data_IF_566359304989
#
_entry.id   IF_566359304989
#
_cell.length_a   1.000
_cell.length_b   1.000
_cell.length_c   1.000
_cell.angle_alpha   90.00
_cell.angle_beta   90.00
_cell.angle_gamma   90.00
#
_symmetry.space_group_name_H-M   'P 1'
#
loop_
_entity.id
_entity.type
_entity.pdbx_description
1 polymer ?
#
# COMPACT_ATOMS: atom_id res chain seq x y z
N UNK A 1 22.48 -11.07 18.72
CA UNK A 1 24.10 -10.41 19.09
C UNK A 1 23.28 -9.06 19.72
N UNK A 2 24.00 -8.04 20.11
CA UNK A 2 23.65 -6.40 20.61
C UNK A 2 23.81 -5.97 18.95
N UNK A 3 23.42 -5.49 18.52
CA UNK A 3 23.51 -4.44 17.14
C UNK A 3 22.71 -3.17 16.78
N UNK A 4 22.61 -2.51 15.70
CA UNK A 4 22.45 -0.89 15.79
C UNK A 4 21.14 -0.98 15.74
N UNK A 5 20.02 -2.01 15.64
CA UNK A 5 18.69 -1.98 15.59
C UNK A 5 18.52 -1.96 17.15
N UNK A 6 19.21 -2.72 18.15
CA UNK A 6 19.09 -2.67 19.65
C UNK A 6 19.02 -1.40 20.33
N UNK A 7 20.17 -0.20 19.64
CA UNK A 7 20.86 1.11 20.22
C UNK A 7 19.74 1.57 19.78
N UNK A 8 18.87 1.78 18.62
CA UNK A 8 17.99 2.66 17.89
C UNK A 8 16.61 2.25 18.92
N UNK A 9 16.36 1.18 19.29
CA UNK A 9 15.20 0.29 19.73
C UNK A 9 15.51 1.33 21.57
N UNK A 10 16.22 1.01 22.06
CA UNK A 10 16.46 1.59 23.42
C UNK A 10 16.57 3.25 23.28
N UNK A 11 17.42 4.18 22.35
CA UNK A 11 17.11 5.35 22.09
C UNK A 11 15.68 5.71 22.42
N UNK A 12 14.73 5.29 21.40
CA UNK A 12 13.76 6.00 21.33
C UNK A 12 12.35 4.70 23.09
N UNK A 13 13.08 3.74 23.12
CA UNK A 13 12.14 3.60 24.64
C UNK A 13 12.42 5.00 25.69
N UNK A 14 13.93 4.74 25.66
CA UNK A 14 14.26 5.90 27.22
C UNK A 14 13.58 7.19 26.52
N UNK A 15 13.66 7.68 25.40
CA UNK A 15 12.85 8.85 24.96
C UNK A 15 11.41 9.16 25.49
N UNK A 16 10.54 7.85 25.22
CA UNK A 16 9.18 7.83 25.51
C UNK A 16 8.85 7.81 27.35
N UNK A 17 10.44 6.87 27.40
CA UNK A 17 10.21 6.83 28.78
C UNK A 17 9.43 8.09 30.05
N UNK A 18 10.87 8.59 29.79
CA UNK A 18 11.13 9.84 29.85
C UNK A 18 10.22 11.12 29.83
N UNK A 19 9.76 11.14 28.57
CA UNK A 19 8.71 11.64 28.16
C UNK A 19 7.23 11.19 29.01
N UNK A 20 6.66 10.02 29.71
CA UNK A 20 5.87 9.55 29.96
C UNK A 20 5.98 9.81 31.72
N UNK A 21 7.35 9.89 32.01
CA UNK A 21 7.28 10.34 33.13
C UNK A 21 7.23 11.50 33.41
N UNK A 22 7.08 12.72 32.69
CA UNK A 22 6.87 14.42 32.68
C UNK A 22 5.36 14.10 32.49
N UNK A 23 4.80 13.40 31.35
CA UNK A 23 3.74 13.25 31.79
C UNK A 23 2.53 13.17 32.44
N UNK A 24 2.60 12.02 33.14
CA UNK A 24 2.52 11.05 34.46
C UNK A 24 1.30 10.41 33.71
N UNK A 25 1.07 9.02 34.35
CA UNK A 25 0.34 8.17 34.03
C UNK A 25 -1.51 8.68 34.29
N UNK A 26 -1.74 9.78 34.81
CA UNK A 26 -2.95 10.18 34.35
C UNK A 26 -3.03 10.52 33.40
N UNK A 27 -2.41 10.96 32.66
CA UNK A 27 -2.84 12.02 31.12
C UNK A 27 -2.35 10.57 30.43
N UNK A 28 -0.97 9.15 30.22
CA UNK A 28 -0.74 8.62 29.68
C UNK A 28 -2.36 7.49 29.96
N UNK A 29 -2.96 7.18 30.63
CA UNK A 29 -4.29 6.33 30.73
C UNK A 29 -5.15 7.37 30.21
N UNK A 30 -5.15 8.42 30.34
CA UNK A 30 -6.67 9.24 29.28
C UNK A 30 -6.20 9.11 27.84
N UNK A 31 -5.38 9.40 27.39
CA UNK A 31 -4.64 9.16 26.51
C UNK A 31 -4.68 7.33 25.86
N UNK A 32 -4.87 6.80 26.36
CA UNK A 32 -5.12 5.42 25.93
C UNK A 32 -6.75 4.98 25.42
N UNK A 33 -7.27 5.58 26.94
CA UNK A 33 -8.81 5.37 26.40
C UNK A 33 -9.48 5.88 25.71
N UNK A 34 -8.72 7.48 24.97
CA UNK A 34 -9.39 8.17 24.37
C UNK A 34 -9.21 7.63 22.96
N UNK A 35 -7.80 7.15 22.96
CA UNK A 35 -7.09 6.14 21.51
C UNK A 35 -8.22 4.76 21.00
N UNK A 36 -8.75 3.79 22.10
CA UNK A 36 -9.40 2.86 22.17
C UNK A 36 -11.03 3.35 21.76
N UNK A 37 -11.51 4.11 22.62
CA UNK A 37 -12.58 4.90 22.09
C UNK A 37 -12.53 5.41 20.66
N UNK A 38 -11.53 6.14 20.41
CA UNK A 38 -11.53 6.57 18.77
C UNK A 38 -11.64 5.36 17.55
N UNK A 39 -10.35 4.57 18.20
CA UNK A 39 -10.66 2.78 17.42
C UNK A 39 -11.86 2.36 16.93
N UNK A 40 -12.29 2.19 17.92
CA UNK A 40 -13.78 1.21 18.49
C UNK A 40 -14.89 2.52 17.24
N UNK A 41 -14.94 3.74 17.75
CA UNK A 41 -15.26 4.78 16.76
C UNK A 41 -15.32 4.17 15.10
N UNK A 42 -14.21 4.31 14.70
CA UNK A 42 -13.51 4.20 13.59
C UNK A 42 -13.90 2.69 12.95
N UNK A 43 -14.01 2.01 13.34
CA UNK A 43 -14.52 0.07 13.28
C UNK A 43 -16.23 0.44 12.99
N UNK A 44 -16.50 1.58 13.85
CA UNK A 44 -17.98 1.04 13.57
C UNK A 44 -18.40 1.93 12.56
N UNK A 45 -17.99 3.10 12.18
CA UNK A 45 -18.09 4.26 11.49
C UNK A 45 -17.61 4.43 10.00
N UNK A 46 -16.43 3.76 10.22
CA UNK A 46 -15.23 4.23 8.73
C UNK A 46 -15.77 3.65 7.74
N UNK A 47 -16.31 2.59 7.83
CA UNK A 47 -16.95 1.90 6.29
C UNK A 47 -17.82 2.75 5.74
N UNK A 48 -18.92 3.57 6.37
CA UNK A 48 -19.66 4.62 6.21
C UNK A 48 -18.95 5.77 5.73
N UNK A 49 -18.25 6.07 6.43
CA UNK A 49 -17.39 7.36 5.91
C UNK A 49 -16.81 7.33 4.37
N UNK A 50 -16.25 5.75 4.13
CA UNK A 50 -15.58 5.11 3.13
C UNK A 50 -16.63 5.22 1.95
N UNK A 51 -17.60 5.05 2.46
CA UNK A 51 -18.99 4.99 1.26
C UNK A 51 -19.23 6.66 0.90
N UNK A 52 -19.30 6.88 1.81
CA UNK A 52 -19.68 8.43 1.55
C UNK A 52 -18.22 9.23 0.53
N UNK A 53 -17.06 8.74 0.89
CA UNK A 53 -16.22 8.92 -0.14
C UNK A 53 -15.84 9.09 -1.86
N UNK A 54 -16.31 7.50 -1.75
CA UNK A 54 -16.71 7.13 -2.50
C UNK A 54 -17.46 7.66 -4.09
N UNK A 55 -19.14 8.06 -3.21
CA UNK A 55 -19.71 8.50 -3.32
C UNK A 55 -19.66 9.98 -4.06
N UNK A 56 -18.65 10.76 -3.24
CA UNK A 56 -18.62 12.47 -3.05
C UNK A 56 -17.48 12.66 -4.23
N UNK A 57 -15.94 11.68 -3.87
CA UNK A 57 -14.85 12.33 -4.30
C UNK A 57 -14.39 11.28 -5.14
N UNK A 58 -14.96 10.11 -5.54
CA UNK A 58 -14.70 8.98 -6.85
C UNK A 58 -13.50 8.34 -6.22
N UNK A 59 -13.10 8.13 -4.85
CA UNK A 59 -11.87 7.77 -4.29
C UNK A 59 -12.19 6.05 -4.42
N UNK A 60 -11.29 5.38 -5.21
CA UNK A 60 -11.67 3.82 -4.48
C UNK A 60 -11.85 3.04 -3.55
N UNK A 61 -12.51 2.19 -3.57
CA UNK A 61 -13.44 1.74 -2.28
C UNK A 61 -12.12 1.61 -0.94
N UNK A 62 -10.95 0.70 -1.60
CA UNK A 62 -10.06 0.18 -0.84
C UNK A 62 -9.22 1.64 -0.06
N UNK A 63 -8.86 2.70 -0.67
CA UNK A 63 -8.63 4.12 -0.60
C UNK A 63 -9.35 4.70 0.71
N UNK A 64 -10.93 5.14 0.17
CA UNK A 64 -12.13 5.61 0.89
C UNK A 64 -12.06 4.39 2.18
N UNK A 65 -11.90 3.39 2.53
CA UNK A 65 -12.26 2.51 3.36
C UNK A 65 -10.90 3.06 4.48
N UNK A 66 -9.75 2.92 3.98
CA UNK A 66 -8.83 3.27 4.43
C UNK A 66 -8.57 4.74 5.35
N UNK A 67 -9.01 6.03 4.42
CA UNK A 67 -9.33 7.40 4.70
C UNK A 67 -10.79 7.40 5.52
N UNK A 68 -11.98 6.54 5.52
CA UNK A 68 -13.27 6.68 6.47
C UNK A 68 -12.43 6.17 8.17
N UNK A 69 -11.89 5.07 8.37
CA UNK A 69 -11.18 4.62 9.23
C UNK A 69 -10.51 5.67 9.62
N UNK A 70 -9.56 6.65 8.74
CA UNK A 70 -8.51 7.37 9.73
C UNK A 70 -9.06 8.70 9.89
N UNK A 71 -10.23 9.09 9.51
CA UNK A 71 -11.16 10.38 9.71
C UNK A 71 -11.92 10.05 10.70
N UNK A 72 -12.29 8.94 10.77
CA UNK A 72 -13.42 8.61 12.13
C UNK A 72 -12.39 8.78 13.46
N UNK A 73 -11.35 7.85 13.46
CA UNK A 73 -10.57 7.93 14.39
C UNK A 73 -9.62 9.10 14.69
N UNK A 74 -9.54 10.05 13.65
CA UNK A 74 -8.59 11.28 14.41
C UNK A 74 -10.15 12.23 15.29
N UNK A 75 -10.83 12.24 14.11
CA UNK A 75 -11.92 13.12 14.70
C UNK A 75 -12.90 12.44 16.29
N UNK A 76 -12.77 11.50 16.38
CA UNK A 76 -12.95 10.63 17.64
C UNK A 76 -12.16 10.95 18.47
N UNK A 77 -10.47 10.83 18.69
CA UNK A 77 -9.56 11.27 19.25
C UNK A 77 -9.77 12.25 20.03
N UNK A 78 -9.81 13.21 18.61
CA UNK A 78 -9.89 14.49 19.24
C UNK A 78 -11.24 15.20 20.03
N UNK A 79 -12.59 14.48 19.97
CA UNK A 79 -13.69 14.82 20.66
C UNK A 79 -13.42 14.03 21.99
N UNK A 80 -13.06 13.00 22.36
CA UNK A 80 -13.32 11.67 23.47
C UNK A 80 -11.90 12.51 24.01
N UNK A 81 -10.87 12.62 23.71
CA UNK A 81 -9.90 13.36 23.75
C UNK A 81 -10.09 14.72 25.05
N UNK A 82 -10.86 15.59 24.20
CA UNK A 82 -11.22 16.76 24.93
C UNK A 82 -11.98 16.21 26.37
N UNK A 83 -12.90 15.47 25.93
CA UNK A 83 -14.02 15.19 26.98
C UNK A 83 -13.54 14.78 28.12
N UNK A 84 -12.43 14.22 27.77
CA UNK A 84 -11.47 13.26 29.00
C UNK A 84 -10.92 14.48 29.86
N UNK A 85 -9.98 15.36 29.22
CA UNK A 85 -9.52 16.01 29.58
C UNK A 85 -10.20 17.12 30.19
N UNK A 86 -11.37 16.94 30.02
CA UNK A 86 -12.40 18.12 30.82
C UNK A 86 -12.30 17.12 32.10
N UNK A 87 -12.83 15.88 31.99
CA UNK A 87 -12.73 14.95 33.35
C UNK A 87 -11.56 14.83 34.10
N UNK A 88 -10.12 14.34 33.70
CA UNK A 88 -8.84 14.95 34.08
C UNK A 88 -8.68 16.27 34.89
N UNK A 89 -9.14 17.51 33.90
CA UNK A 89 -8.42 18.87 34.76
C UNK A 89 -9.63 18.82 36.29
N UNK A 90 -10.82 17.96 36.34
CA UNK A 90 -11.70 18.28 37.80
C UNK A 90 -10.56 17.11 38.57
N UNK A 91 -9.65 16.56 38.38
CA UNK A 91 -8.93 15.79 39.45
C UNK A 91 -8.05 16.74 40.40
N UNK A 92 -7.87 16.69 41.71
CA UNK A 92 -7.29 17.04 42.51
C UNK A 92 -5.81 17.43 42.14
N UNK A 93 -5.32 18.39 42.50
CA UNK A 93 -3.85 18.82 42.02
C UNK A 93 -2.51 17.79 42.87
N UNK A 94 -2.64 17.26 43.86
CA UNK A 94 -2.28 16.72 45.05
C UNK A 94 -2.06 15.29 43.94
N UNK A 95 -3.11 14.59 43.03
CA UNK A 95 -3.34 13.52 41.97
C UNK A 95 -2.45 14.07 40.89
N UNK A 96 -3.27 14.91 40.24
CA UNK A 96 -1.70 15.42 39.05
C UNK A 96 -0.46 15.23 38.89
N UNK A 97 -0.05 15.80 40.25
CA UNK A 97 1.17 16.08 40.52
C UNK A 97 2.13 15.39 41.45
N UNK A 98 1.71 13.84 42.30
CA UNK A 98 1.68 12.97 42.78
C UNK A 98 3.19 12.45 42.28
N UNK A 99 4.51 11.83 42.72
CA UNK A 99 5.49 11.43 42.72
C UNK A 99 4.57 9.67 41.98
N UNK A 100 3.54 9.54 42.66
CA UNK A 100 3.51 8.32 42.23
C UNK A 100 2.35 8.30 40.90
N UNK A 101 1.81 9.56 40.76
CA UNK A 101 1.05 9.48 39.31
C UNK A 101 2.49 9.62 38.13
N UNK A 102 3.62 10.72 38.57
CA UNK A 102 4.69 10.45 37.65
C UNK A 102 5.08 9.04 37.93
N UNK A 103 5.40 8.19 38.11
CA UNK A 103 6.07 6.79 38.59
C UNK A 103 4.81 5.59 37.99
N UNK A 104 3.73 5.82 38.15
CA UNK A 104 2.64 5.12 37.05
C UNK A 104 2.93 5.76 35.30
N UNK A 105 3.30 7.02 35.12
CA UNK A 105 3.40 7.26 33.69
C UNK A 105 4.86 6.73 33.64
N UNK A 106 5.73 6.62 34.25
CA UNK A 106 6.99 5.93 33.37
C UNK A 106 6.45 4.54 33.51
N UNK A 107 5.77 3.90 34.50
CA UNK A 107 5.67 2.19 33.81
C UNK A 107 4.90 2.29 32.85
N UNK A 108 4.08 3.16 32.74
CA UNK A 108 2.80 2.48 31.72
C UNK A 108 3.22 3.20 30.33
N UNK A 109 4.66 3.87 30.61
CA UNK A 109 5.09 4.44 29.15
C UNK A 109 6.34 3.29 28.59
N UNK A 110 6.35 2.47 30.03
CA UNK A 110 7.71 1.06 29.37
C UNK A 110 6.52 0.24 28.33
N UNK A 111 5.56 0.05 28.68
CA UNK A 111 4.57 -1.09 27.85
C UNK A 111 4.06 -0.06 26.65
N UNK A 112 3.76 1.24 26.79
CA UNK A 112 3.48 2.26 25.48
C UNK A 112 4.44 1.92 24.14
N UNK A 113 5.90 1.98 25.11
CA UNK A 113 6.93 2.07 24.37
C UNK A 113 7.45 0.88 22.98
N UNK A 114 7.51 -0.32 24.06
CA UNK A 114 7.10 -1.33 23.70
C UNK A 114 6.35 -1.62 22.54
N UNK A 115 5.28 -0.95 22.87
CA UNK A 115 4.02 -1.71 21.84
C UNK A 115 4.36 -0.56 20.60
N UNK A 116 5.07 0.66 20.73
CA UNK A 116 5.12 1.21 19.79
C UNK A 116 6.64 0.90 18.53
N UNK A 117 7.44 0.75 19.61
CA UNK A 117 8.72 0.13 18.52
C UNK A 117 8.40 -1.30 17.97
N UNK A 118 7.46 -2.12 18.40
CA UNK A 118 6.74 -3.73 17.96
C UNK A 118 6.11 -3.04 16.36
N UNK A 119 5.25 -1.95 16.85
CA UNK A 119 4.25 -1.98 15.71
C UNK A 119 5.54 -1.31 14.41
N UNK A 120 6.09 -0.29 15.04
CA UNK A 120 7.01 -0.06 14.00
C UNK A 120 8.11 -0.99 13.09
N UNK A 121 9.26 -1.96 13.96
CA UNK A 121 9.25 -3.01 13.58
C UNK A 121 8.56 -3.88 12.77
N UNK A 122 7.20 -4.30 12.80
CA UNK A 122 6.15 -4.93 12.18
C UNK A 122 5.93 -4.27 11.13
N UNK A 123 6.10 -3.00 10.58
CA UNK A 123 5.56 -2.47 9.58
C UNK A 123 7.03 -2.73 8.67
N UNK A 124 8.52 -2.14 9.36
CA UNK A 124 9.31 -1.94 8.32
C UNK A 124 9.86 -4.05 8.16
N UNK A 125 9.32 -4.34 8.87
CA UNK A 125 9.66 -5.91 8.02
C UNK A 125 8.43 -6.75 6.98
N UNK A 126 7.27 -5.91 6.86
CA UNK A 126 6.21 -5.95 6.38
C UNK A 126 6.52 -5.38 5.09
N UNK A 127 7.67 -4.35 4.86
CA UNK A 127 7.57 -3.89 3.32
C UNK A 127 8.45 -4.15 2.66
N UNK A 128 8.85 -4.24 1.35
CA UNK A 128 9.66 -4.62 0.66
C UNK A 128 11.02 -3.83 0.77
N UNK A 129 11.62 -3.63 1.70
CA UNK A 129 13.21 -2.92 2.24
C UNK A 129 14.47 -3.10 1.56
N UNK A 130 14.77 -2.87 0.64
CA UNK A 130 16.10 -3.25 0.43
C UNK A 130 17.14 -3.37 1.44
N UNK A 131 18.16 -4.25 1.51
CA UNK A 131 19.19 -4.52 2.41
C UNK A 131 18.95 -4.86 3.85
N UNK A 132 20.25 -5.10 4.96
CA UNK A 132 20.44 -6.20 5.93
C UNK A 132 19.05 -5.35 6.88
N UNK A 133 18.50 -4.68 6.72
CA UNK A 133 17.71 -4.65 8.04
C UNK A 133 16.80 -5.51 8.80
N UNK A 134 16.13 -6.31 7.62
CA UNK A 134 15.18 -7.46 7.98
C UNK A 134 15.89 -8.17 8.65
N UNK A 135 17.34 -8.67 8.71
CA UNK A 135 18.27 -9.54 9.03
C UNK A 135 18.85 -9.16 10.47
N UNK A 136 19.08 -7.66 9.85
CA UNK A 136 19.58 -7.22 11.23
C UNK A 136 18.25 -7.03 12.62
N UNK A 137 16.78 -6.93 12.06
CA UNK A 137 15.79 -7.11 13.28
C UNK A 137 15.74 -8.90 14.02
N UNK A 138 16.01 -9.58 12.96
CA UNK A 138 15.97 -10.79 12.96
C UNK A 138 17.25 -11.20 14.51
N UNK A 139 18.23 -10.44 13.85
CA UNK A 139 19.81 -10.88 14.68
C UNK A 139 20.20 -9.84 15.90
N UNK A 140 18.87 -8.40 16.15
CA UNK A 140 19.15 -8.25 17.55
C UNK A 140 18.24 -8.72 18.40
N UNK A 141 18.68 -8.40 19.74
CA UNK A 141 18.68 -9.35 20.78
C UNK A 141 16.79 -8.72 21.37
N UNK A 142 17.01 -7.42 20.71
CA UNK A 142 15.25 -6.58 21.69
C UNK A 142 14.61 -6.82 20.44
N UNK A 143 14.76 -6.76 19.10
CA UNK A 143 13.88 -6.42 17.99
C UNK A 143 13.47 -8.27 17.82
N UNK A 144 14.07 -9.25 17.95
CA UNK A 144 13.50 -10.51 18.19
C UNK A 144 13.10 -10.83 18.83
N UNK A 145 13.22 -10.80 19.97
CA UNK A 145 12.36 -11.14 21.67
C UNK A 145 10.93 -9.64 21.45
N UNK A 146 10.57 -8.83 20.62
CA UNK A 146 9.30 -8.06 20.97
C UNK A 146 8.77 -8.89 19.57
N UNK A 147 9.54 -9.38 18.30
CA UNK A 147 9.03 -9.73 17.27
C UNK A 147 8.39 -11.13 17.28
N UNK A 148 8.93 -12.02 18.44
CA UNK A 148 8.67 -13.13 18.96
C UNK A 148 6.98 -13.11 19.57
N UNK A 149 7.22 -11.94 20.62
CA UNK A 149 6.27 -11.79 21.67
C UNK A 149 5.03 -11.84 20.32
N UNK A 150 4.94 -10.51 19.47
CA UNK A 150 3.75 -10.60 18.46
C UNK A 150 3.39 -11.96 17.55
N UNK A 151 4.67 -12.79 17.30
CA UNK A 151 4.26 -14.02 16.81
C UNK A 151 3.39 -15.03 17.61
N UNK A 152 3.43 -14.98 19.27
CA UNK A 152 3.21 -15.37 20.50
C UNK A 152 1.83 -15.56 20.30
N UNK A 153 1.63 -13.89 20.47
CA UNK A 153 0.14 -13.18 21.57
C UNK A 153 -0.63 -12.43 20.06
N UNK A 154 -0.45 -12.17 19.29
CA UNK A 154 -0.57 -11.46 18.25
C UNK A 154 -0.27 -11.83 16.63
N UNK A 155 -0.57 -13.30 16.36
CA UNK A 155 -0.10 -13.76 15.08
C UNK A 155 -0.88 -13.20 14.17
N UNK A 156 -1.80 -13.01 13.89
CA UNK A 156 -3.29 -12.21 13.39
C UNK A 156 -2.60 -10.93 12.84
N UNK A 157 -2.31 -10.13 13.87
CA UNK A 157 -1.65 -8.70 13.44
C UNK A 157 -0.68 -8.86 12.79
N UNK A 158 0.82 -9.61 12.84
CA UNK A 158 1.47 -9.70 12.16
C UNK A 158 0.73 -9.83 10.36
N UNK A 159 0.14 -10.98 10.79
CA UNK A 159 -0.46 -11.40 9.65
C UNK A 159 -1.12 -10.39 8.31
N UNK A 160 -2.12 -9.75 8.88
CA UNK A 160 -2.83 -8.66 8.69
C UNK A 160 -2.15 -7.16 8.13
N UNK A 161 -1.35 -7.34 8.73
CA UNK A 161 -0.11 -6.03 8.27
C UNK A 161 0.66 -6.16 7.48
N UNK A 162 1.36 -7.92 7.18
CA UNK A 162 1.72 -8.16 5.97
C UNK A 162 1.16 -8.33 5.05
N UNK A 163 -0.01 -8.44 5.17
CA UNK A 163 -1.10 -8.44 3.93
C UNK A 163 -1.50 -7.08 3.50
N UNK A 164 -1.62 -5.92 4.35
CA UNK A 164 -2.28 -4.91 4.12
C UNK A 164 -0.52 -4.20 3.47
N UNK A 165 0.75 -4.63 3.94
CA UNK A 165 1.78 -3.93 3.10
C UNK A 165 2.00 -4.50 1.47
N UNK A 166 1.64 -5.84 1.14
CA UNK A 166 1.59 -6.35 0.09
C UNK A 166 1.00 -6.09 -0.52
N UNK A 167 -0.35 -5.75 0.12
CA UNK A 167 -1.53 -4.99 -0.96
C UNK A 167 -1.00 -3.71 -1.51
N UNK A 168 -0.41 -2.75 -0.45
CA UNK A 168 -0.10 -1.46 -0.90
C UNK A 168 1.24 -1.53 -1.88
N UNK A 169 2.02 -2.77 -1.95
CA UNK A 169 3.19 -2.95 -2.69
C UNK A 169 2.41 -3.66 -4.31
N UNK A 170 1.58 -4.02 -3.81
CA UNK A 170 1.31 -4.92 -5.37
C UNK A 170 0.53 -3.73 -6.32
N UNK A 171 0.74 -2.61 -5.86
CA UNK A 171 0.12 -1.52 -7.22
C UNK A 171 1.54 -0.29 -7.69
N UNK A 172 2.46 -1.29 -8.23
CA UNK A 172 3.18 -1.22 -9.27
C UNK A 172 3.05 -0.09 -10.67
N UNK A 173 3.55 0.71 -10.93
CA UNK A 173 3.76 1.39 -12.32
C UNK A 173 4.73 1.96 -12.47
N UNK A 174 5.36 1.87 -13.67
CA UNK A 174 6.30 2.40 -14.12
C UNK A 174 6.70 3.55 -15.44
N UNK A 175 7.25 4.56 -15.69
CA UNK A 175 6.63 5.27 -16.58
C UNK A 175 7.26 5.44 -17.73
N UNK A 176 6.01 5.47 -18.69
CA UNK A 176 6.54 4.99 -20.17
C UNK A 176 7.74 5.78 -20.59
N UNK A 177 8.52 4.87 -21.65
CA UNK A 177 9.70 4.80 -22.27
C UNK A 177 10.65 4.88 -21.00
N UNK A 178 10.24 4.94 -19.86
CA UNK A 178 11.27 4.56 -18.72
C UNK A 178 12.37 3.38 -18.96
N UNK A 179 13.69 3.42 -18.44
CA UNK A 179 14.75 2.38 -18.26
C UNK A 179 14.46 2.03 -17.30
N UNK A 180 13.35 2.20 -16.04
CA UNK A 180 13.35 1.96 -14.88
C UNK A 180 12.59 0.02 -14.65
N UNK A 181 14.10 -0.27 -14.11
CA UNK A 181 12.92 -1.89 -13.82
C UNK A 181 12.61 -2.06 -12.42
N UNK A 182 12.07 -2.40 -11.71
CA UNK A 182 11.50 -2.75 -10.15
C UNK A 182 11.24 -4.52 -10.34
N UNK A 183 12.55 -5.02 -9.67
CA UNK A 183 12.60 -6.34 -9.09
C UNK A 183 10.85 -7.09 -8.29
N UNK A 184 10.37 -8.20 -8.83
CA UNK A 184 9.38 -8.83 -8.26
C UNK A 184 9.45 -9.62 -6.97
N UNK A 185 10.80 -9.68 -7.05
CA UNK A 185 11.54 -11.23 -5.71
C UNK A 185 10.69 -11.19 -4.84
N UNK A 186 10.33 -12.17 -4.44
CA UNK A 186 9.38 -11.82 -2.88
C UNK A 186 7.63 -11.31 -2.94
N UNK A 187 7.58 -10.89 -4.44
CA UNK A 187 5.97 -10.40 -4.41
C UNK A 187 5.33 -11.53 -5.46
N UNK A 188 6.36 -12.00 -6.25
CA UNK A 188 5.77 -13.28 -7.28
C UNK A 188 6.18 -14.21 -7.40
N UNK A 189 5.60 -15.42 -6.23
CA UNK A 189 6.22 -16.78 -5.72
C UNK A 189 5.74 -17.66 -6.78
N UNK A 190 5.07 -18.85 -6.64
CA UNK A 190 4.55 -19.96 -7.06
C UNK A 190 3.09 -19.79 -7.79
N UNK A 191 3.07 -18.55 -8.35
CA UNK A 191 1.59 -17.83 -8.59
C UNK A 191 1.13 -18.51 -9.89
N UNK A 192 0.11 -19.15 -9.40
CA UNK A 192 -0.51 -20.08 -10.66
C UNK A 192 -1.12 -18.82 -12.19
N UNK A 193 0.03 -18.80 -12.87
CA UNK A 193 -0.44 -17.49 -14.01
C UNK A 193 -1.15 -18.09 -15.15
N UNK A 194 -2.56 -17.57 -15.14
CA UNK A 194 -3.75 -17.71 -15.84
C UNK A 194 -4.21 -16.06 -16.47
N UNK A 195 -3.98 -16.27 -18.13
CA UNK A 195 -4.55 -14.66 -18.87
C UNK A 195 -5.83 -14.55 -18.67
N UNK A 196 -6.29 -13.65 -17.76
CA UNK A 196 -7.60 -12.89 -17.44
C UNK A 196 -8.45 -12.64 -18.63
N UNK A 197 -8.97 -12.90 -19.39
CA UNK A 197 -9.76 -12.35 -20.69
C UNK A 197 -11.29 -11.59 -20.58
N UNK A 198 -11.60 -11.92 -18.95
CA UNK A 198 -12.60 -10.89 -18.54
C UNK A 198 -12.09 -9.40 -17.77
N UNK A 199 -10.52 -9.56 -17.52
CA UNK A 199 -10.63 -8.16 -16.67
C UNK A 199 -9.68 -7.69 -17.97
N UNK A 200 -9.18 -7.89 -19.36
CA UNK A 200 -9.21 -7.60 -20.76
C UNK A 200 -10.46 -6.96 -21.02
N UNK A 201 -11.46 -6.99 -20.77
CA UNK A 201 -12.61 -6.54 -21.68
C UNK A 201 -13.32 -5.59 -20.64
N UNK A 202 -12.82 -5.68 -19.29
CA UNK A 202 -13.12 -4.57 -18.22
C UNK A 202 -12.17 -3.86 -18.64
N UNK A 203 -11.07 -3.56 -18.17
CA UNK A 203 -10.29 -2.51 -18.63
C UNK A 203 -10.61 -1.66 -20.51
N UNK A 204 -10.84 -2.11 -21.10
CA UNK A 204 -11.33 -1.40 -22.14
C UNK A 204 -12.22 -0.80 -22.23
N UNK A 205 -13.91 -1.29 -21.70
CA UNK A 205 -14.14 -0.59 -21.30
C UNK A 205 -14.33 0.81 -20.27
N UNK A 206 -13.41 0.20 -19.24
CA UNK A 206 -13.00 1.70 -18.17
C UNK A 206 -11.75 2.77 -19.38
N UNK A 207 -11.43 2.37 -20.28
CA UNK A 207 -10.70 3.19 -21.49
C UNK A 207 -11.31 4.07 -22.27
N UNK A 208 -12.10 3.51 -22.56
CA UNK A 208 -13.11 4.12 -23.57
C UNK A 208 -14.04 4.32 -23.23
N UNK A 209 -14.34 4.46 -22.13
CA UNK A 209 -15.41 5.51 -20.75
C UNK A 209 -14.52 6.88 -20.80
N UNK A 210 -13.00 6.63 -20.27
CA UNK A 210 -12.35 8.31 -20.29
C UNK A 210 -12.23 8.86 -21.32
N UNK A 211 -12.16 7.76 -22.37
CA UNK A 211 -11.72 8.45 -24.35
C UNK A 211 -12.72 9.54 -24.39
N UNK A 212 -14.00 8.82 -24.09
CA UNK A 212 -15.43 9.63 -24.24
C UNK A 212 -15.45 10.87 -23.52
N UNK A 213 -15.60 10.82 -22.13
CA UNK A 213 -15.19 12.57 -21.74
C UNK A 213 -14.64 13.17 -22.31
N UNK A 214 -13.37 13.02 -23.41
CA UNK A 214 -12.61 13.58 -23.90
C UNK A 214 -13.13 13.67 -25.36
N UNK A 215 -13.82 13.38 -25.23
CA UNK A 215 -14.08 13.23 -27.05
C UNK A 215 -13.20 12.28 -28.10
N UNK A 216 -12.45 11.85 -27.38
CA UNK A 216 -11.48 10.87 -28.38
C UNK A 216 -12.37 9.74 -28.64
N UNK A 217 -12.55 8.74 -29.59
CA UNK A 217 -12.59 7.93 -30.66
C UNK A 217 -12.30 6.34 -29.89
N UNK A 218 -12.99 5.76 -29.85
CA UNK A 218 -13.05 4.41 -29.01
C UNK A 218 -12.07 3.60 -29.43
N UNK A 219 -11.04 2.99 -28.54
CA UNK A 219 -10.09 2.14 -29.19
C UNK A 219 -10.94 0.50 -29.66
N UNK A 220 -10.47 0.12 -30.60
CA UNK A 220 -10.53 -1.43 -30.98
C UNK A 220 -10.04 -2.26 -30.77
N UNK A 221 -9.79 -3.50 -30.23
CA UNK A 221 -8.82 -4.35 -29.77
C UNK A 221 -8.35 -4.98 -31.02
N UNK A 222 -6.65 -5.07 -31.00
CA UNK A 222 -6.04 -6.39 -31.90
C UNK A 222 -5.92 -7.15 -31.51
N UNK A 223 -6.10 -8.08 -31.97
CA UNK A 223 -5.79 -9.92 -31.22
C UNK A 223 -4.38 -9.97 -30.92
N UNK A 224 -3.22 -9.30 -32.53
CA UNK A 224 -1.99 -9.68 -32.37
C UNK A 224 -1.32 -8.76 -31.23
N UNK A 225 -1.83 -7.68 -31.08
CA UNK A 225 -1.11 -6.53 -29.74
C UNK A 225 -1.89 -7.80 -28.64
N UNK A 226 -2.66 -8.03 -28.25
CA UNK A 226 -3.21 -8.89 -27.21
C UNK A 226 -2.42 -10.09 -26.93
N UNK A 227 -2.08 -10.61 -27.85
CA UNK A 227 -0.91 -12.28 -27.64
C UNK A 227 -0.02 -11.22 -27.19
N UNK A 228 0.79 -10.34 -27.94
CA UNK A 228 2.44 -9.30 -27.54
C UNK A 228 1.78 -9.22 -25.82
N UNK A 229 1.23 -8.48 -25.81
CA UNK A 229 0.83 -7.73 -24.44
C UNK A 229 0.34 -9.16 -23.29
N UNK A 230 -0.45 -10.21 -23.64
CA UNK A 230 -0.25 -11.43 -22.81
C UNK A 230 1.24 -12.00 -22.35
N UNK A 231 2.14 -12.69 -23.73
CA UNK A 231 3.12 -13.15 -23.80
C UNK A 231 4.12 -12.14 -22.69
N UNK A 232 4.04 -10.90 -23.11
CA UNK A 232 5.06 -9.92 -21.87
C UNK A 232 4.58 -10.47 -20.35
N UNK A 233 3.30 -9.56 -20.12
CA UNK A 233 2.95 -9.79 -18.98
C UNK A 233 3.03 -10.88 -18.44
N UNK A 234 3.39 -12.10 -19.38
CA UNK A 234 3.72 -13.83 -18.53
C UNK A 234 4.98 -13.60 -18.14
N UNK A 235 6.13 -13.17 -18.98
CA UNK A 235 7.72 -12.98 -19.08
C UNK A 235 7.84 -12.06 -18.02
N UNK A 236 7.61 -10.82 -18.08
CA UNK A 236 7.02 -10.15 -16.19
C UNK A 236 7.25 -10.97 -15.05
N UNK A 237 6.02 -11.50 -14.95
CA UNK A 237 5.72 -12.73 -13.80
C UNK A 237 6.68 -13.58 -13.55
N UNK A 238 7.19 -14.39 -14.60
CA UNK A 238 7.81 -16.01 -14.48
C UNK A 238 9.11 -15.07 -14.38
N UNK A 239 9.53 -13.94 -14.96
CA UNK A 239 11.17 -13.48 -14.57
C UNK A 239 11.40 -12.89 -13.40
N UNK A 240 9.94 -12.51 -12.88
CA UNK A 240 9.99 -11.44 -11.76
C UNK A 240 10.50 -10.15 -11.98
N UNK A 241 10.39 -9.82 -12.75
CA UNK A 241 10.79 -8.05 -13.22
C UNK A 241 9.43 -7.60 -13.75
N UNK A 242 9.36 -6.02 -13.20
CA UNK A 242 8.65 -5.18 -13.91
C UNK A 242 9.50 -4.10 -14.50
N UNK A 243 9.18 -3.64 -15.92
CA UNK A 243 10.04 -2.89 -17.15
C UNK A 243 9.48 -2.48 -17.99
N UNK A 244 9.93 -1.39 -18.97
CA UNK A 244 9.27 -1.69 -20.44
C UNK A 244 10.21 -1.86 -21.03
N UNK A 245 11.14 -2.86 -20.90
CA UNK A 245 12.07 -3.35 -21.32
C UNK A 245 12.40 -4.91 -21.06
N UNK A 246 12.85 -5.73 -21.27
CA UNK A 246 12.91 -7.05 -20.92
C UNK A 246 14.60 -7.12 -20.69
N UNK A 247 14.94 -7.66 -19.89
CA UNK A 247 16.37 -8.39 -19.39
C UNK A 247 17.00 -8.23 -20.64
N UNK A 248 17.00 -8.55 -21.68
CA UNK A 248 17.58 -8.50 -23.37
C UNK A 248 17.66 -7.57 -23.30
N UNK A 249 16.82 -6.64 -23.40
CA UNK A 249 16.71 -4.63 -23.79
C UNK A 249 15.74 -4.97 -24.92
N UNK A 250 14.90 -6.37 -25.02
CA UNK A 250 13.89 -5.82 -25.99
C UNK A 250 12.19 -4.63 -25.22
N UNK A 251 11.93 -3.91 -26.42
CA UNK A 251 10.87 -2.89 -25.97
C UNK A 251 9.54 -3.26 -26.44
N UNK A 252 8.81 -2.55 -26.84
CA UNK A 252 7.29 -2.38 -26.78
C UNK A 252 7.21 -2.66 -28.21
N UNK A 253 8.16 -1.57 -28.90
CA UNK A 253 8.11 -1.95 -30.66
C UNK A 253 8.94 -3.15 -30.93
N UNK A 254 9.88 -3.37 -30.33
CA UNK A 254 10.28 -4.74 -30.89
C UNK A 254 9.12 -6.14 -30.78
N UNK A 255 8.24 -5.93 -29.60
CA UNK A 255 7.40 -6.86 -28.93
C UNK A 255 6.02 -6.69 -30.34
N UNK A 256 6.08 -5.85 -30.98
CA UNK A 256 4.56 -5.62 -32.33
C UNK A 256 5.13 -5.73 -33.23
N UNK A 257 6.70 -5.69 -33.56
CA UNK A 257 7.22 -6.37 -35.07
C UNK A 257 7.02 -7.62 -35.21
N UNK A 258 7.40 -7.76 -34.23
CA UNK A 258 7.51 -9.86 -33.85
C UNK A 258 6.06 -10.26 -33.88
N UNK A 259 4.89 -9.23 -33.72
CA UNK A 259 3.23 -9.95 -33.89
C UNK A 259 3.10 -9.51 -34.83
N UNK A 260 3.68 -8.96 -35.98
CA UNK A 260 3.59 -8.56 -37.11
C UNK A 260 2.26 -7.10 -37.72
N UNK A 261 2.72 -6.46 -36.28
CA UNK A 261 1.69 -4.92 -36.36
C UNK A 261 2.19 -4.26 -36.97
N UNK A 262 1.46 -3.77 -37.88
CA UNK A 262 1.61 -2.12 -38.21
C UNK A 262 1.32 -1.06 -37.71
N UNK A 263 2.66 0.03 -37.49
CA UNK A 263 2.03 1.19 -36.77
C UNK A 263 3.01 2.70 -37.06
N UNK A 264 2.44 3.82 -37.01
CA UNK A 264 3.08 4.81 -37.43
C UNK A 264 3.43 5.46 -35.37
N UNK A 265 2.85 5.72 -34.83
CA UNK A 265 2.69 6.15 -33.65
C UNK A 265 2.20 4.34 -32.46
N UNK A 266 2.86 3.95 -31.15
CA UNK A 266 2.51 3.22 -30.45
C UNK A 266 2.50 3.95 -28.86
N UNK A 267 2.21 3.41 -28.14
CA UNK A 267 2.61 3.70 -26.76
C UNK A 267 2.45 2.13 -26.08
N UNK A 268 2.75 2.09 -24.40
CA UNK A 268 2.86 1.08 -23.88
C UNK A 268 2.29 1.50 -22.11
N UNK A 269 1.93 0.92 -21.36
CA UNK A 269 1.23 1.25 -20.25
C UNK A 269 1.27 0.08 -19.61
N UNK A 270 1.99 -0.38 -18.02
CA UNK A 270 2.29 -1.36 -17.37
C UNK A 270 1.93 -1.04 -16.09
N UNK A 271 1.36 -1.95 -15.76
CA UNK A 271 1.01 -1.68 -14.06
C UNK A 271 0.56 -3.57 -13.87
N UNK A 272 1.16 -3.35 -12.50
CA UNK A 272 0.85 -4.45 -11.56
C UNK A 272 -0.04 -4.04 -10.57
N UNK A 273 -1.33 -5.23 -9.85
CA UNK A 273 -1.92 -4.37 -9.27
C UNK A 273 -2.92 -5.37 -8.65
N UNK A 274 -3.61 -5.28 -8.00
CA UNK A 274 -4.40 -6.32 -6.93
C UNK A 274 -5.66 -6.57 -7.64
N UNK A 275 -6.17 -5.60 -8.83
CA UNK A 275 -7.42 -6.11 -8.96
C UNK A 275 -7.57 -4.66 -10.52
N UNK A 276 -8.60 -5.07 -11.64
CA UNK A 276 -8.61 -4.32 -12.34
C UNK A 276 -9.20 -2.55 -12.13
N UNK A 277 -9.64 -2.51 -10.99
CA UNK A 277 -10.17 -1.16 -11.02
C UNK A 277 -8.89 -0.46 -10.36
N UNK A 278 -8.16 -0.87 -9.22
CA UNK A 278 -6.92 0.19 -8.76
C UNK A 278 -6.17 0.22 -10.02
N UNK A 279 -5.50 -1.23 -10.89
CA UNK A 279 -4.86 -0.52 -12.27
C UNK A 279 -5.43 0.33 -12.94
N UNK A 280 -6.21 0.67 -13.44
CA UNK A 280 -7.03 1.49 -14.30
C UNK A 280 -7.13 2.90 -13.32
N UNK A 281 -7.39 2.83 -12.43
CA UNK A 281 -7.50 4.34 -11.55
C UNK A 281 -6.03 5.16 -11.53
N UNK A 282 -4.83 3.96 -11.08
CA UNK A 282 -3.46 4.00 -11.10
C UNK A 282 -3.18 4.90 -12.32
N UNK A 283 -3.09 4.17 -13.54
CA UNK A 283 -2.38 4.38 -15.10
C UNK A 283 -3.51 5.78 -15.27
N UNK A 284 -4.69 5.83 -14.45
CA UNK A 284 -5.03 7.33 -14.90
C UNK A 284 -4.90 8.71 -14.07
N UNK A 285 -3.94 8.02 -12.95
CA UNK A 285 -3.16 9.36 -11.72
C UNK A 285 -2.09 9.77 -12.72
N UNK A 286 -1.57 9.06 -13.42
CA UNK A 286 -0.42 8.87 -13.91
C UNK A 286 0.16 10.20 -15.25
N UNK A 287 0.74 11.00 -15.12
CA UNK A 287 0.68 11.70 -16.24
C UNK A 287 0.58 11.28 -17.59
N UNK A 288 2.32 10.68 -17.44
CA UNK A 288 2.37 9.86 -18.95
C UNK A 288 1.78 8.59 -19.18
N UNK A 289 1.02 7.53 -18.48
CA UNK A 289 0.00 6.75 -18.96
C UNK A 289 -1.27 7.29 -19.11
N UNK A 290 -1.52 8.17 -18.23
CA UNK A 290 -3.18 9.16 -18.97
C UNK A 290 -2.96 9.55 -20.14
N UNK A 291 -1.76 9.99 -20.61
CA UNK A 291 -1.60 10.51 -22.44
C UNK A 291 -1.27 9.74 -23.07
N UNK A 292 -0.92 8.19 -23.33
CA UNK A 292 -1.26 7.60 -23.73
C UNK A 292 -2.92 6.87 -24.27
N UNK A 293 -3.51 6.62 -22.72
CA UNK A 293 -4.73 6.24 -22.89
C UNK A 293 -5.80 7.29 -23.42
N UNK A 294 -5.54 8.48 -23.99
CA UNK A 294 -6.50 9.58 -23.94
C UNK A 294 -5.45 9.97 -25.60
N UNK A 295 -4.67 9.39 -25.72
CA UNK A 295 -4.14 9.98 -27.35
C UNK A 295 -5.33 9.85 -28.19
N UNK A 296 -5.37 10.69 -28.93
CA UNK A 296 -6.17 10.68 -30.08
C UNK A 296 -6.03 9.93 -31.37
N UNK A 297 -4.85 9.83 -31.46
CA UNK A 297 -4.02 9.57 -32.87
C UNK A 297 -4.20 8.00 -32.74
N UNK A 298 -4.15 7.84 -31.66
CA UNK A 298 -4.39 5.74 -31.06
C UNK A 298 -5.97 5.46 -31.84
N UNK A 299 -6.23 4.16 -32.30
CA UNK A 299 -7.43 3.29 -32.81
C UNK A 299 -7.49 2.43 -32.24
N UNK A 300 -6.55 1.33 -32.26
CA UNK A 300 -6.32 0.07 -32.03
C UNK A 300 -5.38 0.06 -30.17
N UNK A 301 -6.06 -0.84 -29.69
CA UNK A 301 -5.34 -1.19 -28.15
C UNK A 301 -5.14 -3.12 -28.43
N UNK A 302 -4.01 -3.45 -28.01
CA UNK A 302 -3.67 -4.70 -27.19
C UNK A 302 -3.90 -5.25 -25.85
N UNK A 303 -4.43 -5.65 -24.83
CA UNK A 303 -4.16 -5.32 -23.39
C UNK A 303 -4.28 -6.81 -23.33
N UNK A 304 -3.08 -7.16 -22.19
CA UNK A 304 -2.94 -8.43 -21.92
C UNK A 304 -2.86 -8.47 -20.62
N UNK A 305 -3.81 -9.26 -19.41
CA UNK A 305 -3.98 -9.51 -18.55
C UNK A 305 -3.30 -10.84 -17.68
N UNK A 306 -2.42 -10.83 -17.16
CA UNK A 306 -1.89 -12.15 -16.29
C UNK A 306 -1.95 -12.07 -14.73
N UNK A 307 -3.46 -13.10 -14.83
CA UNK A 307 -3.05 -13.27 -12.76
C UNK A 307 -2.60 -14.01 -12.49
N UNK A 308 -1.58 -13.61 -11.42
CA UNK A 308 -1.06 -14.53 -10.94
C UNK A 308 -1.82 -15.00 -9.34
N UNK A 309 -3.05 -14.99 -9.36
CA UNK A 309 -4.30 -15.44 -7.87
C UNK A 309 -3.76 -14.40 -7.44
N UNK A 310 -3.61 -14.90 -5.82
CA UNK A 310 -3.42 -13.72 -5.16
C UNK A 310 -2.22 -13.14 -5.16
N UNK A 311 -1.04 -13.58 -6.12
CA UNK A 311 -0.09 -12.55 -6.30
C UNK A 311 -0.54 -11.14 -6.74
N UNK A 312 -1.73 -10.82 -7.57
CA UNK A 312 -1.75 -10.07 -8.13
C UNK A 312 -2.02 -9.56 -9.58
N UNK A 313 -2.66 -8.66 -10.27
CA UNK A 313 -2.84 -9.05 -12.14
C UNK A 313 -1.41 -8.06 -12.69
N UNK A 314 -1.33 -8.69 -13.70
CA UNK A 314 0.03 -8.17 -14.27
C UNK A 314 -0.46 -7.96 -15.47
N UNK A 315 -0.29 -6.24 -16.05
CA UNK A 315 -1.48 -5.47 -16.83
C UNK A 315 -0.43 -5.45 -17.98
N UNK A 316 -0.54 -5.39 -18.88
CA UNK A 316 0.34 -4.84 -20.35
C UNK A 316 -1.10 -4.23 -21.10
N UNK A 317 -0.75 -2.86 -21.60
CA UNK A 317 -1.76 -2.23 -22.49
C UNK A 317 -0.60 -1.77 -23.83
N UNK A 318 -0.77 -2.03 -25.20
CA UNK A 318 0.20 -1.85 -25.97
C UNK A 318 -1.04 -1.07 -26.88
N UNK A 319 -0.83 0.55 -27.30
CA UNK A 319 -1.62 1.34 -28.24
C UNK A 319 -0.96 1.41 -29.43
N UNK A 320 -1.96 1.54 -30.71
CA UNK A 320 -1.56 2.22 -31.71
C UNK A 320 -2.49 2.64 -33.01
N UNK A 321 -1.73 3.54 -33.74
CA UNK A 321 -2.84 4.50 -34.59
C UNK A 321 -3.26 3.24 -35.32
#
# INVERSE_FOLDING_TARGET
>A
MFNWIDGVILVVVIYLVLDGWEEGGVKLASGLVSFLAALWLAVKFGTNTGGFLVAKFGIGKLWSNVLGYLIIATAGELAVGEIIRHLVFRLPRGVKESKINRFAGGTLSVLKAMATVTIGLLVITALPVKGSIKSDIGDSKLGSALMFSVQKYAGGVKLSVDEAAKQAVRFLTVKPESGERISLEGLVGDCGLKVDEGAEWRILELINGERAKTGAKKLTIDSRMVTAARLYGRDMMERKYFSHYSPEGEDAEDRLQAAGVKYRLMGENLAFAPDVQTAHQGLMESEGHKKNILEKRFGRVGIGVVSGGECGLMITQLFAD
#
